data_IF_076635307470
#
_entry.id   IF_076635307470
#
_cell.length_a   1.000
_cell.length_b   1.000
_cell.length_c   1.000
_cell.angle_alpha   90.00
_cell.angle_beta   90.00
_cell.angle_gamma   90.00
#
_symmetry.space_group_name_H-M   'P 1'
#
loop_
_entity.id
_entity.type
_entity.pdbx_description
1 polymer ?
#
# COMPACT_ATOMS: atom_id res chain seq x y z
N UNK A 1 -6.31 -13.93 -13.04
CA UNK A 1 -4.90 -13.90 -13.87
C UNK A 1 -4.07 -13.50 -12.67
N UNK A 2 -4.13 -11.96 -12.15
CA UNK A 2 -2.92 -11.46 -10.96
C UNK A 2 -3.16 -12.33 -10.09
N UNK A 3 -3.71 -12.96 -9.12
CA UNK A 3 -3.55 -13.62 -8.26
C UNK A 3 -2.81 -14.82 -8.65
N UNK A 4 -2.30 -15.08 -9.62
CA UNK A 4 -1.25 -16.27 -9.72
C UNK A 4 -0.69 -16.30 -11.02
N UNK A 5 0.07 -14.69 -11.17
CA UNK A 5 1.38 -13.85 -11.83
C UNK A 5 1.15 -14.27 -13.32
N UNK A 6 0.40 -14.91 -13.94
CA UNK A 6 -0.26 -15.16 -15.20
C UNK A 6 -0.88 -13.52 -15.88
N UNK A 7 0.22 -13.41 -16.73
CA UNK A 7 -0.18 -12.48 -17.79
C UNK A 7 -1.16 -12.20 -18.32
N UNK A 8 -2.41 -10.79 -18.45
CA UNK A 8 -4.22 -11.88 -19.09
C UNK A 8 -4.06 -10.33 -19.36
N UNK A 9 -4.88 -9.97 -20.82
CA UNK A 9 -5.56 -9.20 -21.31
C UNK A 9 -6.72 -9.25 -21.30
N UNK A 10 -7.40 -8.45 -20.65
CA UNK A 10 -9.08 -8.35 -20.39
C UNK A 10 -9.94 -7.36 -21.30
N UNK A 11 -11.04 -7.49 -21.45
CA UNK A 11 -11.69 -6.10 -22.61
C UNK A 11 -11.52 -6.27 -23.93
N UNK A 12 -11.53 -7.08 -24.61
CA UNK A 12 -10.89 -7.22 -25.99
C UNK A 12 -12.46 -7.18 -26.60
N UNK A 13 -12.64 -6.26 -26.67
CA UNK A 13 -14.04 -5.81 -28.18
C UNK A 13 -14.37 -7.30 -28.94
N UNK A 14 -13.33 -7.36 -29.55
CA UNK A 14 -13.58 -8.41 -31.13
C UNK A 14 -12.59 -9.48 -30.76
N UNK A 15 -12.32 -9.96 -30.01
CA UNK A 15 -11.20 -11.53 -29.82
C UNK A 15 -11.55 -12.58 -30.10
N UNK A 16 -13.38 -12.39 -29.82
CA UNK A 16 -14.00 -13.82 -30.03
C UNK A 16 -13.84 -13.54 -31.76
N UNK A 17 -14.04 -12.80 -32.41
CA UNK A 17 -14.46 -12.28 -33.95
C UNK A 17 -13.01 -12.59 -35.08
N UNK A 18 -12.27 -11.95 -34.25
CA UNK A 18 -10.30 -12.01 -34.54
C UNK A 18 -10.04 -13.51 -34.38
N UNK A 19 -9.70 -13.91 -33.14
CA UNK A 19 -9.76 -15.05 -32.93
C UNK A 19 -10.05 -16.61 -33.39
N UNK A 20 -9.42 -17.65 -33.94
CA UNK A 20 -10.15 -18.87 -33.56
C UNK A 20 -9.42 -20.04 -32.85
N UNK A 21 -10.00 -20.97 -32.91
CA UNK A 21 -9.47 -21.99 -32.28
C UNK A 21 -8.50 -22.88 -32.57
N UNK A 22 -7.38 -22.70 -31.85
CA UNK A 22 -6.05 -23.75 -32.20
C UNK A 22 -5.36 -22.77 -33.09
N UNK A 23 -5.67 -21.57 -32.97
CA UNK A 23 -4.38 -20.33 -33.77
C UNK A 23 -3.81 -19.91 -32.65
N UNK A 24 -2.28 -20.00 -33.13
CA UNK A 24 -1.76 -19.63 -32.40
C UNK A 24 -1.10 -17.93 -32.65
N UNK A 25 -1.16 -17.55 -30.90
CA UNK A 25 -0.51 -16.16 -30.86
C UNK A 25 0.44 -15.84 -29.87
N UNK A 26 0.93 -14.75 -29.57
CA UNK A 26 1.93 -14.37 -28.85
C UNK A 26 1.19 -13.22 -27.80
N UNK A 27 0.83 -13.47 -26.74
CA UNK A 27 -0.18 -12.10 -25.92
C UNK A 27 1.24 -11.30 -24.80
N UNK A 28 1.32 -10.17 -25.45
CA UNK A 28 2.25 -9.16 -24.43
C UNK A 28 1.80 -8.51 -23.52
N UNK A 29 2.27 -8.44 -22.29
CA UNK A 29 1.74 -7.17 -21.51
C UNK A 29 3.26 -6.42 -20.73
N UNK A 30 3.78 -6.36 -21.69
CA UNK A 30 5.43 -5.73 -21.64
C UNK A 30 4.97 -4.12 -21.65
N UNK A 31 3.77 -3.88 -22.34
CA UNK A 31 3.79 -2.45 -22.16
C UNK A 31 2.87 -1.74 -20.97
N UNK A 32 2.87 -1.93 -20.30
CA UNK A 32 2.33 -1.39 -18.91
C UNK A 32 0.32 -2.23 -18.96
N UNK A 33 0.10 -0.71 -18.75
CA UNK A 33 -1.40 -0.67 -18.98
C UNK A 33 -2.11 -1.13 -20.32
N UNK A 34 -1.26 -1.36 -21.58
CA UNK A 34 -1.87 -1.89 -22.78
C UNK A 34 -1.34 -3.11 -22.67
N UNK A 35 -2.51 -3.92 -22.61
CA UNK A 35 -2.04 -5.46 -23.62
C UNK A 35 -2.20 -5.56 -24.94
N UNK A 36 -1.22 -6.68 -25.68
CA UNK A 36 -0.76 -6.67 -26.83
C UNK A 36 -0.97 -8.41 -27.67
N UNK A 37 -2.00 -8.30 -28.50
CA UNK A 37 -2.16 -9.64 -28.87
C UNK A 37 -1.08 -9.88 -30.72
N UNK A 38 -0.23 -10.68 -30.25
CA UNK A 38 0.51 -10.87 -31.54
C UNK A 38 -0.20 -12.25 -32.68
N UNK A 39 0.19 -12.00 -33.78
CA UNK A 39 -0.33 -13.33 -34.66
C UNK A 39 1.18 -14.75 -34.78
N UNK A 40 0.97 -15.27 -34.19
CA UNK A 40 1.78 -16.37 -34.44
C UNK A 40 2.49 -16.31 -33.11
N UNK A 41 3.61 -17.34 -33.23
CA UNK A 41 4.33 -17.71 -32.10
C UNK A 41 6.03 -16.75 -32.25
N UNK A 42 5.82 -15.84 -31.58
CA UNK A 42 6.57 -14.69 -31.63
C UNK A 42 8.31 -15.44 -30.97
N UNK A 43 9.34 -15.65 -31.13
CA UNK A 43 10.88 -15.59 -30.75
C UNK A 43 10.87 -14.74 -29.51
N UNK A 44 11.22 -15.36 -28.54
CA UNK A 44 11.68 -14.88 -26.92
C UNK A 44 12.82 -15.26 -26.97
N UNK A 45 13.49 -14.11 -25.67
CA UNK A 45 14.52 -14.67 -25.12
C UNK A 45 14.35 -14.59 -23.49
N UNK A 46 15.26 -16.08 -23.00
CA UNK A 46 14.92 -15.93 -21.66
C UNK A 46 16.40 -15.25 -21.22
N UNK A 47 16.72 -14.81 -20.35
CA UNK A 47 17.47 -14.06 -19.48
C UNK A 47 17.33 -15.08 -18.17
N UNK A 48 18.42 -15.32 -17.32
CA UNK A 48 18.79 -15.99 -16.52
C UNK A 48 19.51 -15.22 -15.41
N UNK A 49 18.94 -14.66 -14.47
CA UNK A 49 19.94 -13.82 -13.60
C UNK A 49 19.99 -14.65 -12.11
N UNK A 50 21.71 -15.06 -12.04
CA UNK A 50 22.17 -14.97 -10.83
C UNK A 50 21.82 -14.40 -9.81
N UNK A 51 21.07 -14.52 -8.76
CA UNK A 51 21.31 -13.93 -7.84
C UNK A 51 22.03 -13.34 -6.74
N UNK A 52 23.49 -14.55 -6.89
CA UNK A 52 23.99 -14.40 -5.78
C UNK A 52 25.44 -13.40 -6.06
N UNK A 53 25.19 -13.07 -7.62
CA UNK A 53 26.12 -11.47 -8.24
C UNK A 53 25.52 -10.12 -8.35
N UNK A 54 24.22 -10.00 -7.47
CA UNK A 54 23.67 -8.46 -7.84
C UNK A 54 24.09 -7.77 -7.31
N UNK A 55 24.75 -6.92 -7.59
CA UNK A 55 25.50 -5.24 -7.49
C UNK A 55 24.80 -4.67 -6.29
N UNK A 56 25.44 -4.51 -4.69
CA UNK A 56 25.29 -3.57 -3.79
C UNK A 56 24.17 -2.26 -4.40
N UNK A 57 23.17 -1.90 -3.05
CA UNK A 57 22.66 -0.65 -3.81
C UNK A 57 22.25 0.05 -2.18
N UNK A 58 22.90 1.25 -1.70
CA UNK A 58 23.02 2.35 -0.64
C UNK A 58 21.51 2.36 -0.96
N UNK A 59 20.60 3.02 -2.09
CA UNK A 59 19.48 2.78 -2.12
C UNK A 59 18.55 1.42 -1.68
N UNK A 60 17.75 1.47 -0.84
CA UNK A 60 16.93 0.08 -0.39
C UNK A 60 16.05 0.11 -1.38
N UNK A 61 15.86 -1.64 -2.06
CA UNK A 61 15.00 -2.00 -2.85
C UNK A 61 13.79 -2.43 -2.06
N UNK A 62 12.45 -2.08 -1.82
CA UNK A 62 11.52 -2.47 -0.88
C UNK A 62 10.43 -3.23 -2.00
N UNK A 63 9.25 -4.24 -1.65
CA UNK A 63 8.48 -4.47 -2.30
C UNK A 63 7.15 -3.98 -1.83
N UNK A 64 5.78 -4.00 -2.46
CA UNK A 64 4.87 -3.76 -2.58
C UNK A 64 3.83 -5.19 -2.90
N UNK A 65 3.42 -5.47 -1.37
CA UNK A 65 2.90 -6.56 -1.24
C UNK A 65 1.84 -6.41 -0.82
N UNK A 66 0.46 -6.63 -0.86
CA UNK A 66 -0.95 -7.05 -0.54
C UNK A 66 -1.76 -7.81 -0.41
N UNK A 67 -1.27 -9.09 -0.50
CA UNK A 67 -1.95 -10.65 -0.42
C UNK A 67 -0.59 -11.49 0.22
N UNK A 68 -1.36 -11.52 1.70
CA UNK A 68 -0.35 -12.54 2.73
C UNK A 68 -0.29 -13.63 2.36
N UNK A 69 -1.20 -14.57 1.47
CA UNK A 69 -0.79 -15.99 0.96
C UNK A 69 0.24 -15.81 0.06
N UNK A 70 0.74 -15.08 -1.10
CA UNK A 70 1.66 -14.55 -1.76
C UNK A 70 2.94 -13.97 -0.74
N UNK A 71 3.34 -14.45 0.25
CA UNK A 71 4.41 -13.67 0.83
C UNK A 71 5.78 -14.25 0.70
N UNK A 72 5.59 -15.63 1.13
CA UNK A 72 6.39 -16.67 1.51
C UNK A 72 7.23 -16.66 0.22
N UNK A 73 6.22 -16.68 -1.11
CA UNK A 73 6.65 -16.93 -2.42
C UNK A 73 7.57 -15.78 -2.80
N UNK A 74 6.82 -14.35 -2.36
CA UNK A 74 7.70 -13.18 -2.00
C UNK A 74 8.94 -12.80 -1.69
N UNK A 75 9.14 -13.65 -0.87
CA UNK A 75 10.62 -12.92 0.42
C UNK A 75 11.70 -14.41 -0.15
N UNK A 76 11.28 -14.68 -1.10
CA UNK A 76 12.46 -15.46 -2.08
C UNK A 76 13.08 -14.43 -3.03
N UNK A 77 12.45 -13.08 -3.43
CA UNK A 77 12.61 -12.14 -4.32
C UNK A 77 14.28 -11.63 -3.21
N UNK A 78 15.22 -11.00 -4.26
CA UNK A 78 16.20 -10.26 -3.50
C UNK A 78 15.57 -8.43 -3.27
N UNK A 79 15.13 -8.68 -2.12
CA UNK A 79 14.27 -7.41 -1.74
C UNK A 79 14.85 -7.13 -0.12
N UNK A 80 14.70 -5.88 0.15
CA UNK A 80 15.64 -5.10 1.81
C UNK A 80 14.15 -5.38 2.87
N UNK A 81 12.82 -6.04 2.14
CA UNK A 81 11.73 -6.41 2.97
C UNK A 81 10.57 -5.36 2.17
N UNK A 82 9.50 -5.17 2.48
CA UNK A 82 8.18 -4.20 2.20
C UNK A 82 7.84 -2.80 2.57
N UNK A 83 8.06 -2.27 1.43
CA UNK A 83 7.63 -0.92 1.42
C UNK A 83 6.36 0.06 1.71
N UNK A 84 4.98 -1.30 1.27
CA UNK A 84 3.92 -1.00 1.03
C UNK A 84 3.25 -2.12 1.47
N UNK A 85 2.14 -2.88 2.30
CA UNK A 85 1.56 -3.38 3.01
C UNK A 85 0.46 -3.11 2.85
N UNK A 86 -0.86 -3.66 2.31
CA UNK A 86 -2.08 -2.80 2.27
C UNK A 86 -2.92 -3.81 3.03
N UNK A 87 -3.45 -3.41 4.20
CA UNK A 87 -4.36 -3.88 5.12
C UNK A 87 -6.14 -4.11 4.48
N UNK A 88 -5.97 -3.44 3.71
CA UNK A 88 -7.09 -3.34 2.71
C UNK A 88 -7.62 -4.61 2.19
N UNK A 89 -6.57 -5.21 1.41
CA UNK A 89 -6.92 -6.69 1.39
C UNK A 89 -7.39 -7.81 2.35
N UNK A 90 -6.45 -7.51 2.99
CA UNK A 90 -7.28 -8.54 4.46
C UNK A 90 -8.47 -8.49 4.87
N UNK A 91 -9.01 -6.97 5.14
CA UNK A 91 -10.00 -6.72 5.39
C UNK A 91 -10.89 -6.71 4.28
N UNK A 92 -10.91 -6.82 3.02
CA UNK A 92 -12.20 -7.12 1.95
C UNK A 92 -12.12 -8.64 1.38
N UNK A 93 -11.46 -9.38 1.87
CA UNK A 93 -11.18 -10.90 1.19
C UNK A 93 -11.33 -12.20 2.33
N UNK A 94 -10.86 -11.22 3.43
CA UNK A 94 -10.57 -12.17 4.88
C UNK A 94 -11.58 -11.92 5.95
N UNK A 95 -11.68 -10.63 6.23
CA UNK A 95 -12.69 -10.45 7.26
C UNK A 95 -13.92 -9.78 6.59
N UNK A 96 -14.20 -9.04 5.66
CA UNK A 96 -15.80 -8.85 4.75
C UNK A 96 -16.81 -8.12 5.78
N UNK A 97 -16.79 -8.02 6.47
CA UNK A 97 -17.59 -7.23 7.56
C UNK A 97 -17.12 -6.02 7.58
N UNK A 98 -18.07 -4.82 8.16
CA UNK A 98 -17.59 -3.74 8.57
C UNK A 98 -17.12 -3.99 10.07
N UNK A 99 -15.94 -3.49 10.65
CA UNK A 99 -15.52 -3.62 12.04
C UNK A 99 -16.83 -2.66 13.06
N UNK A 100 -17.25 -1.97 12.79
CA UNK A 100 -18.86 -1.47 13.55
C UNK A 100 -20.00 -2.38 13.17
N UNK A 101 -20.36 -3.45 12.26
CA UNK A 101 -20.85 -4.17 12.55
C UNK A 101 -20.46 -5.38 13.29
N UNK A 102 -19.31 -5.54 13.49
CA UNK A 102 -18.50 -6.98 14.46
C UNK A 102 -18.59 -6.41 16.04
N UNK A 103 -18.50 -4.77 16.14
CA UNK A 103 -18.67 -4.63 17.23
C UNK A 103 -20.23 -4.00 17.77
N UNK A 104 -20.80 -4.10 17.37
CA UNK A 104 -22.61 -3.68 17.25
C UNK A 104 -23.03 -4.45 16.64
N UNK A 105 -22.66 -6.03 16.50
CA UNK A 105 -23.92 -6.89 16.10
C UNK A 105 -24.94 -7.18 16.20
N UNK A 106 -25.24 -6.79 17.89
CA UNK A 106 -26.89 -6.65 18.72
C UNK A 106 -27.91 -5.47 17.96
N UNK A 107 -27.31 -4.37 17.44
CA UNK A 107 -28.24 -3.27 16.89
C UNK A 107 -28.46 -3.55 15.30
N UNK A 108 -27.43 -4.24 14.58
CA UNK A 108 -27.70 -4.08 13.34
C UNK A 108 -29.14 -4.17 12.96
N UNK A 109 -29.53 -3.70 11.80
CA UNK A 109 -30.90 -4.16 10.94
C UNK A 109 -31.14 -4.61 10.32
N UNK A 110 -30.31 -4.72 9.39
CA UNK A 110 -29.87 -5.96 8.09
C UNK A 110 -29.93 -7.49 8.62
N UNK A 111 -30.90 -7.91 8.72
CA UNK A 111 -31.09 -9.50 8.67
C UNK A 111 -30.42 -10.12 7.97
N UNK A 112 -29.73 -9.75 6.85
CA UNK A 112 -28.64 -10.79 6.43
C UNK A 112 -27.32 -10.55 6.87
N UNK A 113 -26.94 -9.55 6.54
CA UNK A 113 -25.66 -9.21 7.24
C UNK A 113 -25.38 -9.44 8.77
N UNK A 114 -26.33 -9.57 9.47
CA UNK A 114 -26.51 -9.98 10.57
C UNK A 114 -26.26 -11.85 10.77
N UNK A 115 -27.06 -12.25 10.03
CA UNK A 115 -27.61 -14.21 9.74
C UNK A 115 -25.37 -14.41 9.06
N UNK A 116 -24.88 -13.49 7.98
CA UNK A 116 -23.56 -13.91 7.79
C UNK A 116 -22.44 -13.50 9.09
N UNK A 117 -22.64 -12.33 8.97
CA UNK A 117 -21.35 -12.26 10.12
C UNK A 117 -21.61 -13.22 11.33
N UNK A 118 -22.84 -13.99 12.08
CA UNK A 118 -23.14 -15.26 12.87
C UNK A 118 -22.58 -16.45 12.39
N UNK A 119 -22.39 -16.47 11.25
CA UNK A 119 -21.98 -17.86 10.26
C UNK A 119 -20.31 -17.52 10.61
N UNK A 120 -19.76 -16.47 9.98
CA UNK A 120 -18.45 -15.85 10.12
C UNK A 120 -18.00 -16.01 11.50
N UNK A 121 -18.35 -15.27 12.37
CA UNK A 121 -17.99 -15.83 13.34
C UNK A 121 -18.40 -16.43 14.75
N UNK A 122 -18.55 -17.63 14.25
CA UNK A 122 -19.47 -18.63 14.95
C UNK A 122 -18.68 -19.06 16.16
N UNK A 123 -17.51 -19.46 16.31
CA UNK A 123 -16.37 -19.70 16.87
C UNK A 123 -15.82 -18.49 17.75
N UNK A 124 -16.54 -17.49 17.70
CA UNK A 124 -15.73 -15.90 18.47
C UNK A 124 -16.93 -15.88 19.48
N UNK A 125 -16.44 -15.79 20.64
CA UNK A 125 -17.42 -15.29 21.61
C UNK A 125 -17.82 -14.00 21.68
N UNK A 126 -16.60 -13.26 21.65
CA UNK A 126 -17.01 -11.81 20.94
C UNK A 126 -16.35 -11.46 19.68
N UNK A 127 -17.10 -11.24 18.90
CA UNK A 127 -17.06 -11.00 17.12
C UNK A 127 -16.30 -9.75 17.01
N UNK A 128 -15.99 -8.94 17.85
CA UNK A 128 -14.75 -8.02 17.27
C UNK A 128 -13.48 -8.45 17.03
N UNK A 129 -13.52 -10.03 18.01
CA UNK A 129 -11.98 -10.65 17.81
C UNK A 129 -11.37 -11.08 16.82
N UNK A 130 -12.52 -11.49 15.66
CA UNK A 130 -12.40 -12.13 14.35
C UNK A 130 -11.84 -11.09 13.45
N UNK A 131 -11.98 -9.69 13.86
CA UNK A 131 -11.40 -9.21 13.15
C UNK A 131 -9.77 -8.83 13.21
N UNK A 132 -9.61 -8.87 15.04
CA UNK A 132 -8.43 -8.88 15.47
C UNK A 132 -7.60 -9.83 15.01
N UNK A 133 -7.98 -11.19 15.23
CA UNK A 133 -7.19 -12.08 14.38
C UNK A 133 -7.09 -12.76 13.11
N UNK A 134 -8.12 -12.01 12.38
CA UNK A 134 -7.89 -12.21 10.98
C UNK A 134 -6.78 -11.17 9.75
N UNK A 135 -7.11 -9.86 11.09
CA UNK A 135 -5.90 -8.93 10.82
C UNK A 135 -4.58 -9.17 10.93
N UNK A 136 -4.45 -9.83 12.50
CA UNK A 136 -3.24 -10.25 12.96
C UNK A 136 -2.37 -11.08 12.13
N UNK A 137 -2.93 -11.95 11.95
CA UNK A 137 -2.94 -13.13 11.13
C UNK A 137 -2.21 -12.87 9.72
N UNK A 138 -3.10 -12.45 9.10
CA UNK A 138 -2.43 -11.57 7.74
C UNK A 138 -1.46 -10.28 7.79
N UNK A 139 -1.21 -9.34 8.69
CA UNK A 139 -0.08 -9.13 9.29
C UNK A 139 1.19 -9.94 9.15
N UNK A 140 0.86 -10.85 10.42
CA UNK A 140 1.66 -11.82 10.58
C UNK A 140 2.44 -12.55 10.08
N UNK A 141 1.84 -13.07 8.90
CA UNK A 141 2.19 -14.20 7.59
C UNK A 141 3.14 -12.55 6.92
N UNK A 142 3.16 -11.85 6.38
CA UNK A 142 3.85 -11.03 5.73
C UNK A 142 4.79 -10.22 6.54
N UNK A 143 4.80 -10.00 8.11
CA UNK A 143 5.75 -9.66 8.62
C UNK A 143 6.52 -11.03 9.03
N UNK A 144 6.10 -12.63 8.99
CA UNK A 144 7.14 -13.79 9.19
C UNK A 144 7.80 -14.32 7.83
N UNK A 145 7.04 -13.55 6.81
CA UNK A 145 8.18 -14.18 5.38
C UNK A 145 9.27 -12.84 5.04
N UNK A 146 8.78 -11.85 5.37
CA UNK A 146 10.50 -11.18 5.42
C UNK A 146 11.49 -10.51 6.80
N UNK A 147 10.58 -11.90 7.33
CA UNK A 147 11.54 -11.37 8.58
C UNK A 147 13.13 -11.97 8.52
N UNK A 148 14.34 -10.64 9.60
CA UNK A 148 14.10 -9.44 9.63
C UNK A 148 13.84 -8.52 9.20
N UNK A 149 13.57 -8.46 7.79
CA UNK A 149 13.49 -6.75 7.12
C UNK A 149 12.31 -6.12 7.50
N UNK A 150 12.81 -4.94 7.21
CA UNK A 150 11.21 -3.94 7.77
C UNK A 150 10.02 -4.48 6.30
N UNK A 151 8.93 -4.73 7.45
CA UNK A 151 7.54 -4.69 6.84
C UNK A 151 6.52 -3.58 6.82
N UNK A 152 6.34 -2.85 6.59
CA UNK A 152 5.48 -1.37 6.27
C UNK A 152 4.43 -1.29 6.05
N UNK A 153 3.31 -1.40 6.95
CA UNK A 153 2.01 -2.21 6.63
C UNK A 153 1.62 -0.53 6.62
N UNK A 154 0.50 -0.24 5.88
CA UNK A 154 -0.62 1.02 5.76
C UNK A 154 -1.56 0.65 7.01
N UNK A 155 -2.38 1.26 7.33
CA UNK A 155 -3.24 0.93 8.06
C UNK A 155 -4.82 1.37 7.11
N UNK A 156 -5.60 1.04 7.67
CA UNK A 156 -7.01 0.88 6.53
C UNK A 156 -7.07 2.50 6.05
N UNK A 157 -7.28 2.55 4.28
CA UNK A 157 -7.23 3.96 3.57
C UNK A 157 -8.20 3.39 2.97
N UNK A 158 -9.44 2.39 3.49
CA UNK A 158 -10.87 2.19 2.54
C UNK A 158 -11.87 3.62 2.37
N UNK A 159 -12.15 3.67 1.56
CA UNK A 159 -12.99 5.53 1.38
C UNK A 159 -14.76 5.11 2.28
N UNK A 160 -15.72 5.52 2.23
CA UNK A 160 -16.63 5.51 2.92
C UNK A 160 -17.65 4.76 1.86
N UNK A 161 -17.56 4.59 0.70
CA UNK A 161 -18.23 3.90 -0.48
C UNK A 161 -18.18 2.66 -0.34
N UNK A 162 -16.74 2.23 -0.28
CA UNK A 162 -16.04 0.80 -0.19
C UNK A 162 -16.37 -0.27 1.30
N UNK A 163 -16.23 0.89 1.92
CA UNK A 163 -16.64 0.00 3.63
C UNK A 163 -17.84 -0.21 3.40
N UNK A 164 -18.70 0.99 2.89
CA UNK A 164 -20.39 0.77 2.65
C UNK A 164 -20.43 -0.91 2.03
N UNK A 165 -19.66 -0.90 1.16
CA UNK A 165 -19.79 -2.40 0.29
C UNK A 165 -19.33 -3.46 1.35
N UNK A 166 -18.80 -3.44 2.33
CA UNK A 166 -18.38 -4.58 3.36
C UNK A 166 -19.85 -4.62 3.99
N UNK A 167 -19.97 -6.48 4.35
CA UNK A 167 -21.72 -7.18 5.35
C UNK A 167 -21.26 -5.83 6.48
N UNK A 168 -22.89 -5.32 6.31
CA UNK A 168 -23.26 -5.25 7.56
C UNK A 168 -22.61 -2.78 7.37
N UNK A 169 -21.81 -2.89 6.24
CA UNK A 169 -21.13 -1.30 6.19
C UNK A 169 -22.58 -0.11 5.88
N UNK A 170 -23.17 -0.57 5.19
CA UNK A 170 -24.37 0.57 4.78
C UNK A 170 -25.09 1.40 5.83
N UNK A 171 -25.13 0.48 7.31
CA UNK A 171 -25.49 1.43 8.43
C UNK A 171 -24.78 2.20 8.98
N UNK A 172 -23.55 2.36 8.74
CA UNK A 172 -22.40 3.35 9.36
C UNK A 172 -21.87 4.48 8.56
N UNK A 173 -21.79 3.79 7.20
CA UNK A 173 -20.98 4.86 6.48
C UNK A 173 -22.09 6.22 5.76
N UNK A 174 -21.67 7.46 5.41
CA UNK A 174 -22.19 8.48 4.84
C UNK A 174 -21.98 8.46 3.48
N UNK A 175 -22.86 8.88 2.82
CA UNK A 175 -23.05 9.02 1.24
C UNK A 175 -21.72 10.41 0.63
N UNK A 176 -21.01 10.27 0.26
CA UNK A 176 -20.37 11.54 -0.15
C UNK A 176 -20.18 11.44 -1.97
N UNK A 177 -20.19 12.52 -2.28
CA UNK A 177 -20.21 12.97 -3.51
C UNK A 177 -18.80 12.58 -3.90
N UNK A 178 -17.47 12.63 -3.17
CA UNK A 178 -16.28 12.99 -4.03
C UNK A 178 -15.51 11.71 -2.66
N UNK A 179 -15.87 10.25 -2.53
CA UNK A 179 -15.22 9.74 -1.74
C UNK A 179 -13.55 9.34 -1.64
N UNK A 180 -12.98 10.33 -2.89
CA UNK A 180 -11.50 9.94 -2.80
C UNK A 180 -11.16 10.89 -1.58
N UNK A 181 -11.72 12.63 -1.29
CA UNK A 181 -11.55 13.37 -0.56
C UNK A 181 -12.03 13.28 0.61
N UNK A 182 -12.85 12.39 0.98
CA UNK A 182 -13.45 11.80 2.08
C UNK A 182 -12.78 11.94 3.42
N UNK A 183 -14.24 11.10 4.04
CA UNK A 183 -14.19 10.49 5.19
C UNK A 183 -13.53 8.76 5.51
N UNK A 184 -11.66 9.33 5.47
CA UNK A 184 -11.03 8.41 4.74
C UNK A 184 -9.91 8.64 5.66
N UNK A 185 -8.47 7.24 5.73
CA UNK A 185 -7.44 7.67 6.35
C UNK A 185 -7.11 8.20 8.23
N UNK A 186 -6.36 9.05 8.26
CA UNK A 186 -6.31 9.52 9.57
C UNK A 186 -7.60 10.33 10.10
N UNK A 187 -8.55 10.87 9.63
CA UNK A 187 -9.65 11.71 10.00
C UNK A 187 -10.77 10.73 10.64
N UNK A 188 -10.45 9.75 10.20
CA UNK A 188 -11.48 8.30 10.61
C UNK A 188 -11.36 7.87 12.24
N UNK A 189 -9.85 8.01 12.52
CA UNK A 189 -9.30 7.00 13.54
C UNK A 189 -9.40 7.69 14.45
N UNK A 190 -9.59 8.54 14.92
CA UNK A 190 -9.81 9.74 16.02
C UNK A 190 -11.24 9.85 16.02
N UNK A 191 -12.46 9.55 14.90
CA UNK A 191 -13.66 10.42 14.85
C UNK A 191 -14.64 9.29 15.75
N UNK A 192 -15.28 10.31 16.82
CA UNK A 192 -16.10 9.34 17.62
C UNK A 192 -17.05 8.53 17.31
N UNK A 193 -17.39 8.72 15.76
CA UNK A 193 -17.96 6.96 15.30
C UNK A 193 -17.05 6.03 14.98
N UNK A 194 -16.21 6.18 14.79
CA UNK A 194 -15.15 5.12 14.08
C UNK A 194 -14.12 4.70 15.05
N UNK A 195 -13.65 5.65 16.50
CA UNK A 195 -12.44 5.28 16.64
C UNK A 195 -12.46 3.56 17.62
N UNK A 196 -13.66 3.53 18.18
CA UNK A 196 -13.51 1.70 18.78
C UNK A 196 -12.87 0.72 17.04
N UNK A 197 -13.96 0.98 16.11
CA UNK A 197 -12.85 0.14 15.06
C UNK A 197 -11.84 0.76 14.44
N UNK A 198 -11.37 1.67 14.74
CA UNK A 198 -9.89 1.80 14.71
C UNK A 198 -8.66 1.11 15.45
N UNK A 199 -9.50 1.39 17.09
CA UNK A 199 -9.18 -0.16 18.22
C UNK A 199 -8.99 -0.96 18.02
N UNK A 200 -9.35 -1.33 17.33
CA UNK A 200 -9.19 -3.13 16.70
C UNK A 200 -7.73 -3.42 15.17
N UNK A 201 -7.76 -2.32 14.70
CA UNK A 201 -6.44 -2.78 13.94
C UNK A 201 -5.48 -2.67 15.11
N UNK A 202 -5.29 -1.48 16.00
CA UNK A 202 -4.33 -1.10 16.92
C UNK A 202 -4.17 -2.76 17.81
N UNK A 203 -4.84 -3.07 18.28
CA UNK A 203 -5.30 -4.34 19.12
C UNK A 203 -4.25 -5.62 17.79
N UNK A 204 -5.05 -5.35 16.82
CA UNK A 204 -4.50 -6.50 16.04
C UNK A 204 -2.93 -6.17 15.47
N UNK A 205 -2.61 -4.83 15.31
CA UNK A 205 -1.48 -4.60 14.95
C UNK A 205 0.11 -4.75 16.76
N UNK A 206 -0.54 -4.34 17.95
CA UNK A 206 0.15 -4.73 19.26
C UNK A 206 0.34 -6.39 19.73
N UNK A 207 -0.93 -7.46 18.96
CA UNK A 207 -0.52 -8.45 19.04
C UNK A 207 0.19 -9.47 18.26
N UNK A 208 0.30 -8.63 17.02
CA UNK A 208 1.50 -9.37 16.02
C UNK A 208 2.74 -8.63 16.24
N UNK A 209 3.20 -7.60 17.13
CA UNK A 209 4.61 -6.87 17.71
C UNK A 209 4.45 -7.59 18.99
N UNK A 210 3.97 -7.45 19.76
CA UNK A 210 3.87 -7.93 21.32
C UNK A 210 4.11 -9.65 21.78
N UNK A 211 2.64 -9.87 20.89
CA UNK A 211 2.26 -11.67 21.65
C UNK A 211 3.30 -12.42 20.44
N UNK A 212 3.55 -12.11 19.26
CA UNK A 212 4.18 -12.95 18.07
C UNK A 212 5.52 -12.73 17.95
N UNK A 213 5.89 -11.59 18.67
CA UNK A 213 7.27 -11.05 18.33
C UNK A 213 7.92 -10.36 17.05
N UNK A 214 6.98 -9.87 16.41
CA UNK A 214 7.08 -9.78 14.83
C UNK A 214 7.50 -8.39 14.99
N UNK A 215 8.71 -7.91 15.39
CA UNK A 215 9.03 -6.01 15.94
C UNK A 215 9.25 -5.13 14.73
N UNK A 216 9.22 -6.03 13.02
CA UNK A 216 9.69 -5.86 12.27
C UNK A 216 8.39 -5.05 11.75
N UNK A 217 7.43 -5.25 11.97
CA UNK A 217 6.18 -4.53 11.53
C UNK A 217 6.14 -3.00 11.98
N UNK A 218 5.63 -2.08 10.74
CA UNK A 218 6.02 -0.62 10.87
C UNK A 218 4.59 -0.26 10.37
N UNK A 219 3.64 0.22 11.35
CA UNK A 219 2.45 1.03 11.07
C UNK A 219 2.57 2.20 10.62
N UNK A 220 1.70 2.29 9.30
CA UNK A 220 1.68 3.67 8.13
C UNK A 220 0.46 4.35 8.10
N UNK A 221 0.34 5.28 8.54
CA UNK A 221 -0.86 6.10 8.85
C UNK A 221 -1.41 6.72 7.43
N UNK A 222 -2.34 6.52 6.38
CA UNK A 222 -2.80 7.37 5.41
C UNK A 222 -3.50 8.57 5.60
N UNK A 223 -3.45 8.83 4.29
CA UNK A 223 -4.67 10.28 4.61
C UNK A 223 -4.25 11.11 5.32
N UNK A 224 -3.33 11.43 5.97
CA UNK A 224 -3.47 12.28 6.89
C UNK A 224 -2.45 13.81 6.64
N UNK A 225 -3.94 14.85 7.31
CA UNK A 225 -4.31 16.17 6.29
C UNK A 225 -3.33 17.38 6.92
N UNK A 226 -3.17 16.99 8.34
CA UNK A 226 -2.66 18.18 8.94
C UNK A 226 -1.62 17.35 10.29
N UNK A 227 -0.48 18.06 10.75
CA UNK A 227 0.11 17.73 11.90
C UNK A 227 -0.91 17.74 13.47
N UNK A 228 -1.97 18.20 12.87
CA UNK A 228 -2.58 18.01 14.60
C UNK A 228 -3.71 16.80 14.48
N UNK A 229 -3.60 16.93 13.20
CA UNK A 229 -4.40 15.14 12.62
C UNK A 229 -3.68 14.16 12.80
N UNK A 230 -2.59 14.20 12.96
CA UNK A 230 -1.20 13.41 13.39
C UNK A 230 -1.20 12.98 14.62
N UNK A 231 -0.91 14.15 15.49
CA UNK A 231 -1.26 14.11 17.06
C UNK A 231 -2.03 13.32 17.25
N UNK A 232 -3.47 13.56 17.14
CA UNK A 232 -4.82 12.69 17.33
C UNK A 232 -4.74 11.50 17.59
N UNK A 233 -3.75 10.65 15.85
CA UNK A 233 -4.07 9.41 15.79
C UNK A 233 -2.82 8.80 16.68
N UNK A 234 -1.62 9.69 16.62
CA UNK A 234 -0.74 8.70 17.40
C UNK A 234 -1.11 8.84 19.25
N UNK A 235 -1.81 9.52 19.60
CA UNK A 235 -2.51 9.07 20.94
C UNK A 235 -3.58 8.42 20.95
N UNK A 236 -4.57 8.40 19.90
CA UNK A 236 -5.54 7.13 20.36
C UNK A 236 -4.88 6.19 19.93
N UNK A 237 -3.78 5.36 18.94
CA UNK A 237 -2.79 4.44 18.88
C UNK A 237 -2.10 4.40 20.59
N UNK A 238 -1.80 5.03 21.21
CA UNK A 238 -0.93 5.49 22.50
C UNK A 238 -2.34 4.58 23.62
N UNK A 239 -3.51 5.35 23.00
CA UNK A 239 -4.82 4.81 23.91
C UNK A 239 -4.93 3.45 23.96
N UNK A 240 -4.71 2.46 22.99
CA UNK A 240 -4.82 0.93 22.58
C UNK A 240 -3.10 0.32 22.95
N UNK A 241 -2.48 1.41 23.72
CA UNK A 241 -1.26 0.52 23.73
C UNK A 241 -0.57 0.20 23.12
N UNK A 242 -0.35 1.17 21.44
CA UNK A 242 0.72 1.29 20.67
C UNK A 242 1.84 2.97 20.81
N UNK A 243 2.92 2.67 21.38
CA UNK A 243 3.28 4.23 21.82
C UNK A 243 5.08 4.04 21.41
N UNK A 244 4.79 4.89 20.32
CA UNK A 244 6.03 4.69 19.86
C UNK A 244 7.20 5.07 20.52
N UNK A 245 8.57 4.11 20.14
CA UNK A 245 9.59 4.07 20.95
C UNK A 245 9.61 2.60 21.92
N UNK A 246 8.46 2.37 22.25
CA UNK A 246 8.37 1.26 23.29
C UNK A 246 8.04 0.10 21.92
N UNK A 247 9.33 -1.20 22.62
CA UNK A 247 9.44 -2.35 21.80
C UNK A 247 9.97 -1.89 20.44
N UNK A 248 10.66 -1.03 20.63
CA UNK A 248 11.09 -0.56 19.30
C UNK A 248 9.78 0.10 18.02
N UNK A 249 8.85 0.44 18.42
CA UNK A 249 7.80 0.98 17.45
C UNK A 249 8.06 2.50 17.05
N UNK A 250 8.14 2.12 15.46
CA UNK A 250 8.24 3.55 14.73
C UNK A 250 6.80 3.18 13.97
N UNK A 251 6.36 4.83 14.05
CA UNK A 251 5.05 5.01 12.90
C UNK A 251 5.52 5.71 11.96
N UNK A 252 5.10 5.22 10.60
CA UNK A 252 5.54 6.26 9.78
C UNK A 252 3.74 6.68 8.96
N UNK A 253 4.41 8.04 8.59
CA UNK A 253 3.09 8.35 7.68
C UNK A 253 3.40 8.66 6.06
N UNK A 254 2.11 8.51 5.61
CA UNK A 254 2.11 8.31 4.06
C UNK A 254 2.02 10.02 3.50
N UNK A 255 2.52 10.25 2.97
CA UNK A 255 2.92 11.42 2.25
C UNK A 255 2.23 11.23 0.70
N UNK A 256 1.09 11.87 0.79
CA UNK A 256 0.20 12.07 -0.15
C UNK A 256 -0.65 13.09 -0.66
N UNK A 257 -0.71 14.12 0.32
CA UNK A 257 -1.50 14.83 0.33
C UNK A 257 -0.44 16.42 0.01
N UNK A 258 -0.35 17.56 -0.85
CA UNK A 258 0.73 18.88 -0.93
C UNK A 258 0.51 19.26 0.54
N UNK A 259 -0.48 18.85 1.40
CA UNK A 259 0.02 19.68 2.92
C UNK A 259 0.54 18.97 3.54
N UNK A 260 1.39 17.25 3.44
CA UNK A 260 1.96 16.73 3.93
C UNK A 260 3.79 17.42 3.33
N UNK A 261 3.87 17.52 2.09
CA UNK A 261 5.18 18.25 1.44
C UNK A 261 5.53 19.52 2.18
N UNK A 262 4.35 20.81 2.23
CA UNK A 262 4.45 21.74 2.71
C UNK A 262 4.81 21.95 4.19
N UNK A 263 4.47 20.95 4.82
CA UNK A 263 4.67 21.13 6.42
C UNK A 263 5.02 19.39 6.77
N UNK A 264 6.14 19.28 5.43
CA UNK A 264 7.22 17.77 6.41
C UNK A 264 7.95 17.83 7.53
N UNK A 265 7.80 19.54 7.74
CA UNK A 265 9.05 19.78 8.59
C UNK A 265 8.50 18.96 9.77
N UNK A 266 6.99 19.60 9.48
CA UNK A 266 6.23 19.40 11.96
C UNK A 266 5.61 18.24 11.31
N UNK A 267 5.74 17.61 10.30
CA UNK A 267 4.94 16.00 10.10
C UNK A 267 6.53 15.51 11.25
N UNK A 268 7.73 15.49 10.75
CA UNK A 268 8.91 14.64 10.99
C UNK A 268 8.66 14.85 12.61
N UNK A 269 8.32 15.98 13.49
CA UNK A 269 8.56 15.87 14.21
C UNK A 269 7.33 14.69 15.08
N UNK A 270 6.52 14.25 14.19
CA UNK A 270 5.69 13.23 14.98
C UNK A 270 5.65 11.85 14.42
N UNK A 271 6.03 11.61 13.03
CA UNK A 271 6.62 10.17 12.59
C UNK A 271 8.02 10.21 12.53
N UNK A 272 8.18 8.58 12.33
CA UNK A 272 9.67 8.25 12.08
C UNK A 272 10.25 8.16 10.94
N UNK A 273 8.92 8.42 10.01
CA UNK A 273 8.99 8.25 8.74
C UNK A 273 8.34 8.15 7.67
N UNK A 274 8.34 8.96 6.07
CA UNK A 274 7.53 8.82 5.56
C UNK A 274 7.58 7.61 4.15
N UNK A 275 6.38 7.75 3.87
CA UNK A 275 5.86 6.90 2.39
C UNK A 275 5.52 7.92 1.68
N UNK A 276 6.27 8.04 0.50
CA UNK A 276 5.36 9.09 -0.61
C UNK A 276 4.05 7.93 -1.33
N UNK A 277 3.31 8.61 -1.32
CA UNK A 277 2.28 7.81 -1.87
C UNK A 277 1.95 8.97 -3.51
N UNK A 278 2.96 8.49 -4.29
CA UNK A 278 2.99 9.34 -5.70
C UNK A 278 2.00 9.24 -6.14
N UNK A 279 0.95 8.14 -6.40
CA UNK A 279 -0.90 8.02 -6.69
C UNK A 279 -1.54 9.53 -6.32
N UNK A 280 -1.95 9.64 -5.01
CA UNK A 280 -2.41 10.35 -4.03
C UNK A 280 -2.40 12.12 -4.68
N UNK A 281 -0.50 11.54 -4.30
CA UNK A 281 0.37 13.08 -4.52
C UNK A 281 0.15 13.61 -5.68
N UNK A 282 -0.03 12.93 -7.19
CA UNK A 282 -0.29 13.19 -8.14
C UNK A 282 -1.52 13.64 -8.26
N UNK A 283 -3.05 12.97 -8.00
CA UNK A 283 -4.07 13.65 -8.48
C UNK A 283 -4.34 15.13 -7.37
N UNK A 284 -3.85 14.93 -6.16
CA UNK A 284 -3.89 15.83 -5.64
C UNK A 284 -3.50 17.65 -5.83
N UNK A 285 -2.04 17.61 -6.29
CA UNK A 285 -1.21 18.24 -7.16
C UNK A 285 -1.89 18.21 -8.08
N UNK A 286 -2.37 18.03 -9.19
CA UNK A 286 -2.95 17.98 -10.34
C UNK A 286 -4.84 18.22 -10.55
N UNK A 287 -4.87 18.12 -9.64
CA UNK A 287 -6.17 18.48 -9.24
C UNK A 287 -7.00 17.43 -10.06
N UNK A 288 -6.83 16.26 -10.40
CA UNK A 288 -7.73 15.45 -11.30
C UNK A 288 -8.01 13.99 -10.32
N UNK A 289 -9.18 13.03 -10.75
CA UNK A 289 -9.57 12.02 -10.15
C UNK A 289 -8.64 10.63 -11.45
N UNK A 290 -8.30 10.08 -11.37
CA UNK A 290 -7.86 9.27 -12.39
C UNK A 290 -8.52 8.11 -13.20
N UNK A 291 -9.41 7.91 -11.99
CA UNK A 291 -10.62 6.96 -12.01
C UNK A 291 -12.07 7.98 -13.08
N UNK A 292 -11.74 9.09 -13.37
CA UNK A 292 -12.39 9.72 -13.91
C UNK A 292 -11.79 9.90 -15.69
N UNK A 293 -12.53 8.97 -17.08
CA UNK A 293 -11.43 8.96 -17.88
C UNK A 293 -11.70 10.39 -18.84
N UNK A 294 -12.51 11.26 -18.22
CA UNK A 294 -12.63 12.69 -18.99
C UNK A 294 -10.91 13.41 -18.83
N UNK A 295 -10.51 13.02 -17.37
CA UNK A 295 -9.10 13.40 -16.94
C UNK A 295 -7.98 12.49 -17.03
N UNK A 296 -8.13 11.53 -16.78
CA UNK A 296 -7.25 10.24 -16.44
C UNK A 296 -5.94 10.31 -17.19
N UNK A 297 -5.94 11.03 -18.68
CA UNK A 297 -5.20 11.20 -19.62
C UNK A 297 -4.02 12.15 -18.95
N UNK A 298 -4.91 12.93 -17.88
CA UNK A 298 -3.83 14.28 -17.70
C UNK A 298 -3.00 13.46 -16.35
N UNK A 299 -3.61 12.80 -16.50
CA UNK A 299 -2.24 12.15 -14.81
C UNK A 299 -0.69 11.45 -15.16
N UNK A 300 0.09 12.09 -14.74
CA UNK A 300 1.79 11.75 -15.08
C UNK A 300 2.32 11.72 -13.94
N UNK A 301 2.90 10.97 -13.20
CA UNK A 301 3.49 10.97 -11.81
C UNK A 301 5.29 11.95 -12.33
N UNK A 302 5.56 11.91 -13.22
CA UNK A 302 6.61 12.71 -13.45
C UNK A 302 6.50 14.34 -13.98
N UNK A 303 5.60 14.07 -13.83
CA UNK A 303 4.84 15.69 -13.97
C UNK A 303 5.98 17.01 -13.20
N UNK A 304 6.19 17.43 -13.98
CA UNK A 304 7.20 18.60 -12.70
C UNK A 304 6.66 19.22 -11.66
N UNK A 305 5.43 19.36 -11.49
CA UNK A 305 4.56 19.64 -10.55
C UNK A 305 5.22 18.65 -9.28
N UNK A 306 4.45 17.48 -9.62
CA UNK A 306 5.24 16.39 -8.87
C UNK A 306 6.42 16.27 -8.59
N UNK A 307 6.91 16.12 -9.29
CA UNK A 307 8.64 15.88 -9.32
C UNK A 307 9.51 16.87 -8.12
N UNK A 308 9.21 18.07 -8.38
CA UNK A 308 8.97 19.28 -7.21
C UNK A 308 8.33 18.75 -5.68
N UNK A 309 7.31 18.27 -5.76
CA UNK A 309 6.64 17.64 -4.67
C UNK A 309 7.28 16.61 -4.05
N UNK A 310 8.33 15.48 -4.49
CA UNK A 310 8.89 14.89 -4.39
C UNK A 310 10.30 15.27 -4.02
N UNK A 311 10.92 15.95 -4.46
CA UNK A 311 12.08 17.03 -4.28
C UNK A 311 12.03 17.37 -2.99
N UNK A 312 10.73 18.22 -2.23
CA UNK A 312 10.71 19.10 -1.29
C UNK A 312 10.55 17.88 -0.03
N UNK A 313 9.68 17.17 -0.33
CA UNK A 313 9.72 16.03 0.64
C UNK A 313 10.88 15.14 0.91
N UNK A 314 11.55 14.54 -0.03
CA UNK A 314 12.67 14.20 0.61
C UNK A 314 13.90 15.16 1.28
N UNK A 315 14.32 16.15 0.70
CA UNK A 315 15.38 17.33 1.11
C UNK A 315 14.68 17.14 2.81
N UNK A 316 13.63 17.55 2.91
CA UNK A 316 13.08 18.19 4.14
C UNK A 316 13.29 16.96 5.06
N UNK A 317 12.43 15.78 4.34
CA UNK A 317 12.77 14.70 5.51
C UNK A 317 14.18 14.34 6.14
N UNK A 318 15.06 14.13 4.81
CA UNK A 318 16.78 14.31 5.19
C UNK A 318 17.14 15.18 6.34
N UNK A 319 16.89 16.38 6.26
CA UNK A 319 17.28 17.57 7.07
C UNK A 319 16.82 17.16 8.38
N UNK A 320 15.89 16.33 8.58
CA UNK A 320 15.35 15.73 9.76
C UNK A 320 15.85 14.77 10.16
N UNK A 321 16.82 14.00 9.56
CA UNK A 321 16.85 12.90 9.97
C UNK A 321 15.84 11.68 10.11
N UNK A 322 14.87 11.82 9.20
CA UNK A 322 13.55 10.64 9.10
C UNK A 322 14.03 10.30 7.84
N UNK A 323 13.90 9.00 7.88
CA UNK A 323 13.64 8.02 6.94
C UNK A 323 12.85 8.12 5.78
N UNK A 324 12.77 8.42 4.61
CA UNK A 324 11.68 8.88 3.47
C UNK A 324 12.30 7.48 2.30
N UNK A 325 10.73 6.74 1.89
CA UNK A 325 10.86 6.21 1.08
C UNK A 325 9.75 6.38 -0.01
N UNK A 326 9.46 5.66 -1.06
CA UNK A 326 8.45 5.74 -1.95
C UNK A 326 7.40 4.58 -2.21
N UNK A 327 5.99 4.44 -2.48
CA UNK A 327 5.95 3.11 -2.67
C UNK A 327 4.23 4.14 -3.83
N UNK A 328 4.14 3.40 -5.07
CA UNK A 328 3.74 3.26 -6.15
C UNK A 328 4.15 2.57 -7.34
N UNK A 329 3.38 2.75 -8.23
CA UNK A 329 4.00 2.20 -9.54
C UNK A 329 4.72 2.73 -10.39
N UNK A 330 4.84 4.03 -10.02
CA UNK A 330 5.98 5.03 -11.40
C UNK A 330 7.33 4.69 -11.15
N UNK A 331 7.79 4.00 -10.21
CA UNK A 331 9.25 3.47 -10.15
C UNK A 331 9.39 2.32 -11.13
N UNK A 332 8.57 1.54 -10.86
CA UNK A 332 8.52 0.42 -11.52
C UNK A 332 8.34 0.37 -13.23
N UNK A 333 7.37 1.67 -13.19
CA UNK A 333 7.06 1.70 -15.12
C UNK A 333 8.24 2.56 -15.72
N UNK A 334 8.53 3.45 -15.34
CA UNK A 334 9.31 4.85 -15.08
C UNK A 334 10.64 4.57 -14.75
N UNK A 335 11.76 3.74 -15.61
CA UNK A 335 13.34 3.69 -15.12
C UNK A 335 13.93 5.17 -14.72
N UNK A 336 13.57 6.38 -15.38
CA UNK A 336 14.01 7.40 -15.49
C UNK A 336 13.61 8.37 -13.77
N UNK A 337 12.21 7.99 -13.34
CA UNK A 337 11.72 8.30 -12.52
C UNK A 337 12.47 7.89 -11.38
N UNK A 338 12.54 6.34 -11.02
CA UNK A 338 13.66 5.62 -10.38
C UNK A 338 15.57 6.32 -10.07
N UNK A 339 15.44 6.63 -11.68
CA UNK A 339 16.80 7.11 -11.49
C UNK A 339 16.92 8.94 -10.89
N UNK A 340 15.53 9.94 -11.26
CA UNK A 340 15.64 10.98 -9.72
C UNK A 340 15.28 11.01 -8.67
N UNK A 341 14.99 9.94 -8.50
CA UNK A 341 14.91 9.30 -6.70
C UNK A 341 15.87 9.07 -6.10
N UNK A 342 17.07 8.53 -6.93
CA UNK A 342 17.90 8.30 -6.12
C UNK A 342 18.82 9.68 -6.05
N UNK A 343 19.15 10.41 -7.54
CA UNK A 343 19.52 11.60 -7.59
C UNK A 343 19.19 12.35 -6.23
N UNK A 344 17.92 13.02 -5.74
CA UNK A 344 18.00 13.13 -4.59
C UNK A 344 17.81 12.47 -3.49
N UNK A 345 18.49 11.48 -3.40
CA UNK A 345 18.80 10.83 -2.13
C UNK A 345 17.84 9.96 -1.29
N UNK A 346 16.87 9.26 -2.34
CA UNK A 346 15.86 8.55 -1.26
C UNK A 346 16.11 7.59 -0.56
N UNK A 347 15.39 7.25 0.96
CA UNK A 347 16.34 5.91 1.36
C UNK A 347 16.13 4.50 0.75
N UNK A 348 15.24 4.36 0.61
CA UNK A 348 14.12 3.45 -0.52
C UNK A 348 12.61 3.44 -1.21
N UNK A 349 12.87 2.70 -2.15
CA UNK A 349 11.76 2.83 -3.33
C UNK A 349 10.79 1.18 -2.91
N UNK A 350 9.41 1.55 -3.13
CA UNK A 350 8.98 -0.25 -3.17
C UNK A 350 8.52 -0.29 -4.15
N UNK A 351 8.39 -1.61 -4.73
CA UNK A 351 8.33 -1.73 -6.69
C UNK A 351 7.59 -3.36 -6.38
N UNK A 352 6.52 -3.15 -7.54
CA UNK A 352 6.55 -4.39 -7.51
C UNK A 352 7.17 -5.47 -7.78
N UNK A 353 6.45 -7.06 -7.48
CA UNK A 353 7.55 -8.03 -7.21
C UNK A 353 8.35 -8.15 -8.67
N UNK A 354 7.77 -8.06 -10.16
CA UNK A 354 7.85 -8.56 -10.76
C UNK A 354 9.29 -7.56 -11.15
N UNK A 355 8.92 -6.22 -11.32
CA UNK A 355 10.03 -4.73 -11.14
C UNK A 355 11.60 -5.28 -10.65
N UNK A 356 11.43 -6.19 -9.28
CA UNK A 356 12.68 -5.88 -8.06
C UNK A 356 13.69 -5.83 -9.40
N UNK A 357 14.18 -7.02 -9.71
CA UNK A 357 15.27 -7.44 -10.18
C UNK A 357 15.90 -5.81 -11.26
N UNK A 358 15.07 -5.45 -12.47
CA UNK A 358 15.14 -4.73 -13.60
C UNK A 358 15.66 -3.34 -12.70
N UNK A 359 14.85 -2.74 -11.74
CA UNK A 359 14.80 -2.01 -11.37
C UNK A 359 16.10 -1.56 -10.15
N UNK A 360 16.32 -2.80 -9.72
CA UNK A 360 17.71 -3.44 -8.36
C UNK A 360 19.08 -3.04 -9.33
N UNK A 361 19.24 -3.54 -10.63
CA UNK A 361 20.20 -3.18 -11.34
C UNK A 361 20.18 -1.30 -11.90
N UNK A 362 19.15 -1.15 -12.84
CA UNK A 362 19.12 0.08 -13.09
C UNK A 362 19.36 1.35 -11.59
N UNK A 363 19.08 1.15 -10.66
CA UNK A 363 19.35 1.80 -9.13
C UNK A 363 21.00 2.15 -8.95
N UNK A 364 21.61 0.33 -9.01
CA UNK A 364 22.77 0.50 -8.91
C UNK A 364 23.68 1.08 -9.82
N UNK A 365 23.28 1.03 -11.32
CA UNK A 365 23.99 1.66 -12.00
C UNK A 365 24.19 3.26 -12.16
N UNK A 366 22.97 4.11 -11.45
CA UNK A 366 22.53 5.61 -11.22
C UNK A 366 23.33 5.39 -10.26
N UNK A 367 23.83 4.99 -8.79
CA UNK A 367 24.57 5.02 -8.05
C UNK A 367 25.73 4.73 -8.04
N UNK A 368 26.23 4.19 -9.14
CA UNK A 368 27.84 4.03 -9.73
C UNK A 368 28.11 5.41 -10.33
N UNK A 369 27.36 5.69 -11.20
CA UNK A 369 27.30 6.88 -12.21
C UNK A 369 27.64 8.16 -11.29
N UNK A 370 26.78 8.61 -9.71
CA UNK A 370 26.68 9.40 -9.02
C UNK A 370 27.87 9.40 -8.17
N UNK A 371 28.78 8.38 -8.12
CA UNK A 371 29.83 8.66 -7.55
C UNK A 371 30.97 8.64 -7.92
N UNK A 372 30.98 8.90 -9.06
CA UNK A 372 31.95 9.22 -10.38
C UNK A 372 31.60 10.09 -10.76
N UNK A 373 31.12 11.15 -10.39
CA UNK A 373 30.93 12.72 -10.36
C UNK A 373 31.39 13.19 -8.80
#
# INVERSE_FOLDING_TARGET
CAGIGIPAIVGCDNATDILREGQEVTVSCAEGEEGRVYGGLLPFEVQEIQLDDLPATRTKVLMNVGNPHEAFRLASLPSNGVGLARSEFIIANHIKAHPLALLHFDRLKDKAAKWEISQMTLHYENRADFFVDKLASGIGMLAAAFYPNPVVVRMSDLKSNEYANLIGGQEFEPEEENPMLGWRGASRYYDPKYRQAFGLECRAFKRVRDEMGLTNVIPMIPFCRTPEEGRKVIAEMASHGLVQGENGLQVYVMCELPSNVILADQFSEIFDGFSIGSNDLTQLTLGLDRDSSLVAHLFDERNEAVKVMVRVVIEKARAKGRKVGICGQAPSDYPEFAEFLVEQGIDSISLNPDSVLKTRLAIAATEAKLSQR
#
